data_IF_085724156299
#
_entry.id   IF_085724156299
#
_cell.length_a   1.000
_cell.length_b   1.000
_cell.length_c   1.000
_cell.angle_alpha   90.00
_cell.angle_beta   90.00
_cell.angle_gamma   90.00
#
_symmetry.space_group_name_H-M   'P 1'
#
loop_
_entity.id
_entity.type
_entity.pdbx_description
1 polymer ?
#
# COMPACT_ATOMS: atom_id res chain seq x y z
N UNK A 1 -5.20 21.33 21.77
CA UNK A 1 -6.00 20.38 22.66
C UNK A 1 -6.63 19.14 20.74
N UNK A 2 -6.04 18.37 20.48
CA UNK A 2 -5.88 17.18 19.55
C UNK A 2 -7.64 16.91 19.62
N UNK A 3 -8.29 17.42 18.70
CA UNK A 3 -9.52 16.76 18.43
C UNK A 3 -9.64 15.00 18.37
N UNK A 4 -10.10 14.23 18.99
CA UNK A 4 -9.90 12.59 19.28
C UNK A 4 -10.44 12.17 18.03
N UNK A 5 -11.28 12.77 17.39
CA UNK A 5 -12.08 12.38 16.18
C UNK A 5 -11.60 13.03 15.07
N UNK A 6 -10.08 13.64 14.57
CA UNK A 6 -9.37 13.16 13.63
C UNK A 6 -8.39 12.63 14.01
N UNK A 7 -8.03 12.28 14.93
CA UNK A 7 -7.36 11.26 15.36
C UNK A 7 -7.18 10.02 14.64
N UNK A 8 -8.84 9.50 15.07
CA UNK A 8 -9.12 8.41 14.56
C UNK A 8 -9.57 8.72 12.84
N UNK A 9 -9.84 9.30 12.41
CA UNK A 9 -10.44 9.50 11.07
C UNK A 9 -8.84 9.53 10.54
N UNK A 10 -7.57 9.69 10.87
CA UNK A 10 -6.15 9.70 10.68
C UNK A 10 -5.54 8.15 10.47
N UNK A 11 -6.48 7.68 11.51
CA UNK A 11 -5.36 6.02 11.57
C UNK A 11 -6.91 5.36 10.96
N UNK A 12 -7.97 5.14 10.34
CA UNK A 12 -8.97 5.10 9.55
C UNK A 12 -8.45 5.06 7.99
N UNK A 13 -7.72 6.05 7.87
CA UNK A 13 -6.91 6.22 6.59
C UNK A 13 -6.16 5.85 6.61
N UNK A 14 -5.44 5.62 7.40
CA UNK A 14 -4.13 4.71 7.26
C UNK A 14 -4.58 3.09 7.17
N UNK A 15 -5.38 2.74 7.75
CA UNK A 15 -6.00 1.32 7.75
C UNK A 15 -6.62 0.95 6.68
N UNK A 16 -6.82 2.47 5.87
CA UNK A 16 -7.48 1.99 4.39
C UNK A 16 -6.40 1.79 2.96
N UNK A 17 -5.16 2.51 3.53
CA UNK A 17 -3.95 2.49 2.66
C UNK A 17 -3.37 0.92 2.95
N UNK A 18 -2.93 0.65 4.00
CA UNK A 18 -3.01 -0.78 4.35
C UNK A 18 -3.58 -1.69 3.70
N UNK A 19 -5.07 -1.98 4.01
CA UNK A 19 -5.75 -2.83 3.30
C UNK A 19 -6.23 -2.74 2.09
N UNK A 20 -5.55 -1.69 0.84
CA UNK A 20 -5.10 -1.45 -0.30
C UNK A 20 -4.08 -2.59 -0.81
N UNK A 21 -3.37 -2.69 0.41
CA UNK A 21 -1.79 -3.23 -0.61
C UNK A 21 -1.82 -4.63 0.34
N UNK A 22 -3.35 -5.46 0.97
CA UNK A 22 -3.29 -6.67 1.74
C UNK A 22 -2.28 -6.59 3.38
N UNK A 23 -2.01 -5.34 3.90
CA UNK A 23 -1.15 -5.09 4.85
C UNK A 23 -1.78 -5.35 6.26
N UNK A 24 -2.96 -4.79 5.59
CA UNK A 24 -3.86 -4.49 7.13
C UNK A 24 -4.48 -5.79 7.59
N UNK A 25 -4.40 -5.70 9.07
CA UNK A 25 -5.09 -7.16 9.87
C UNK A 25 -6.21 -7.21 9.61
N UNK A 26 -6.54 -8.89 9.82
CA UNK A 26 -8.45 -9.25 9.52
C UNK A 26 -9.35 -7.95 10.79
N UNK A 27 -8.96 -7.49 12.41
CA UNK A 27 -9.26 -7.11 12.89
C UNK A 27 -9.13 -5.18 12.72
N UNK A 28 -7.99 -5.32 11.99
CA UNK A 28 -8.32 -3.13 11.66
C UNK A 28 -9.11 -3.39 10.63
N UNK A 29 -9.30 -4.29 9.79
CA UNK A 29 -10.36 -4.56 8.58
C UNK A 29 -11.45 -4.13 8.85
N UNK A 30 -11.72 -4.84 10.36
CA UNK A 30 -13.53 -4.83 10.50
C UNK A 30 -13.69 -3.30 11.80
N UNK A 31 -12.37 -3.28 12.29
CA UNK A 31 -12.91 -1.11 12.96
C UNK A 31 -12.86 -0.41 12.20
N UNK A 32 -12.02 -0.36 10.49
CA UNK A 32 -12.51 0.47 9.58
C UNK A 32 -14.22 -0.08 9.34
N UNK A 33 -14.49 -0.97 8.86
CA UNK A 33 -15.61 -1.14 8.33
C UNK A 33 -16.99 -0.30 9.08
N UNK A 34 -16.64 -0.54 10.78
CA UNK A 34 -17.30 -0.06 11.79
C UNK A 34 -17.43 1.67 11.37
N UNK A 35 -16.41 1.99 11.27
CA UNK A 35 -16.07 3.76 11.29
C UNK A 35 -16.36 4.13 10.08
N UNK A 36 -16.35 3.32 8.60
CA UNK A 36 -16.99 3.72 7.69
C UNK A 36 -18.26 4.12 7.22
N UNK A 37 -19.48 3.56 8.32
CA UNK A 37 -20.91 3.37 8.32
C UNK A 37 -20.93 4.74 9.23
N UNK A 38 -20.23 5.49 9.79
CA UNK A 38 -20.62 7.09 10.57
C UNK A 38 -19.59 8.01 10.46
N UNK A 39 -18.63 7.20 9.65
CA UNK A 39 -18.04 8.57 8.49
C UNK A 39 -17.52 8.51 7.05
N UNK A 40 -18.60 9.86 6.83
CA UNK A 40 -18.74 10.14 5.55
C UNK A 40 -17.58 10.34 4.66
N UNK A 41 -16.63 11.12 5.19
CA UNK A 41 -15.20 11.52 4.75
C UNK A 41 -14.46 10.28 4.33
N UNK A 42 -13.74 9.42 5.59
CA UNK A 42 -13.43 8.02 4.83
C UNK A 42 -14.05 7.12 4.33
N UNK A 43 -15.43 7.08 4.25
CA UNK A 43 -16.42 6.56 3.25
C UNK A 43 -15.98 6.83 1.82
N UNK A 44 -16.19 8.10 1.50
CA UNK A 44 -15.50 9.13 0.31
C UNK A 44 -13.81 8.41 -0.21
N UNK A 45 -12.99 8.48 1.15
CA UNK A 45 -11.90 8.30 0.83
C UNK A 45 -11.62 6.62 0.64
N UNK A 46 -12.25 5.93 1.07
CA UNK A 46 -12.07 4.52 0.66
C UNK A 46 -12.62 4.20 -0.48
N UNK A 47 -13.87 4.72 -1.00
CA UNK A 47 -14.28 4.69 -2.32
C UNK A 47 -12.88 5.15 -3.11
N UNK A 48 -12.64 6.08 -2.91
CA UNK A 48 -11.36 6.61 -4.24
C UNK A 48 -10.47 5.60 -4.20
N UNK A 49 -9.91 4.73 -3.55
CA UNK A 49 -8.91 3.85 -2.64
C UNK A 49 -8.99 2.93 -3.69
N UNK A 50 -10.71 2.44 -3.40
CA UNK A 50 -10.99 1.15 -4.20
C UNK A 50 -10.87 1.60 -5.82
N UNK A 51 -11.44 2.82 -6.39
CA UNK A 51 -11.23 2.89 -7.47
C UNK A 51 -9.84 2.74 -8.15
N UNK A 52 -9.65 3.27 -7.30
CA UNK A 52 -7.68 3.57 -7.77
C UNK A 52 -7.20 2.17 -8.12
N UNK A 53 -7.23 0.81 -7.29
CA UNK A 53 -7.22 -0.70 -6.92
C UNK A 53 -7.71 -1.38 -8.19
N UNK A 54 -8.60 -1.21 -8.51
CA UNK A 54 -9.75 -1.57 -9.87
C UNK A 54 -9.19 -0.80 -10.89
N UNK A 55 -8.58 0.20 -11.09
CA UNK A 55 -8.11 1.00 -12.48
C UNK A 55 -6.66 0.31 -12.80
N UNK A 56 -5.69 -0.02 -11.76
CA UNK A 56 -4.42 -0.60 -11.59
C UNK A 56 -4.87 -2.01 -11.88
N UNK A 57 -5.85 -3.04 -11.58
CA UNK A 57 -5.83 -4.28 -11.78
C UNK A 57 -6.68 -4.00 -12.99
N UNK A 58 -7.55 -3.73 -13.74
CA UNK A 58 -8.16 -3.31 -14.97
C UNK A 58 -6.66 -2.55 -16.28
N UNK A 59 -5.91 -2.18 -15.99
CA UNK A 59 -4.62 -1.83 -16.89
C UNK A 59 -4.06 -2.89 -16.82
N UNK A 60 -3.69 -3.89 -16.27
CA UNK A 60 -3.48 -5.56 -16.34
C UNK A 60 -1.88 -4.97 -16.66
N UNK A 61 -1.24 -4.42 -15.49
CA UNK A 61 0.34 -3.45 -15.75
C UNK A 61 0.87 -4.96 -15.74
N UNK A 62 2.20 -5.08 -16.33
CA UNK A 62 3.07 -6.01 -16.45
C UNK A 62 4.21 -5.85 -15.26
N UNK A 63 3.92 -6.58 -14.19
CA UNK A 63 4.66 -6.88 -13.17
C UNK A 63 6.17 -7.46 -13.56
N UNK A 64 6.92 -7.28 -13.32
CA UNK A 64 8.50 -7.58 -13.40
C UNK A 64 8.45 -9.07 -12.47
N UNK A 65 8.47 -10.18 -13.16
CA UNK A 65 8.35 -11.76 -12.54
C UNK A 65 9.64 -11.90 -11.55
N UNK A 66 9.36 -12.70 -10.64
CA UNK A 66 10.71 -13.17 -9.49
C UNK A 66 11.76 -13.60 -9.88
N UNK A 67 11.21 -14.10 -11.01
CA UNK A 67 12.52 -14.79 -11.71
C UNK A 67 14.08 -13.04 -12.65
N UNK A 68 13.42 -13.27 -13.24
CA UNK A 68 14.09 -11.09 -13.70
C UNK A 68 14.27 -10.74 -12.99
N UNK A 69 13.31 -10.18 -11.73
CA UNK A 69 13.53 -9.53 -10.71
C UNK A 69 14.90 -9.86 -9.81
N UNK A 70 15.11 -11.37 -9.66
CA UNK A 70 16.50 -11.99 -8.86
C UNK A 70 17.84 -11.80 -9.76
N UNK A 71 17.54 -12.27 -11.14
CA UNK A 71 18.64 -11.98 -12.04
C UNK A 71 19.23 -10.69 -12.24
N UNK A 72 18.19 -9.73 -11.74
CA UNK A 72 18.41 -7.66 -12.37
C UNK A 72 18.83 -7.47 -10.73
N UNK A 73 18.76 -8.02 -9.70
CA UNK A 73 19.82 -7.74 -8.68
C UNK A 73 20.61 -8.43 -8.36
N UNK A 74 21.47 -9.70 -8.60
CA UNK A 74 22.17 -10.54 -9.34
C UNK A 74 23.16 -9.55 -9.75
N UNK A 75 22.95 -9.36 -10.76
CA UNK A 75 23.53 -7.93 -12.10
C UNK A 75 23.83 -7.07 -11.43
N UNK A 76 23.57 -6.38 -10.74
CA UNK A 76 23.89 -4.81 -9.73
C UNK A 76 24.40 -5.39 -9.09
N UNK A 77 24.59 -6.44 -8.01
CA UNK A 77 24.94 -6.57 -6.94
C UNK A 77 26.65 -7.27 -7.34
N UNK A 78 26.56 -7.83 -8.63
CA UNK A 78 28.08 -7.80 -9.05
C UNK A 78 29.07 -7.26 -9.97
N UNK A 79 28.17 -5.76 -10.28
CA UNK A 79 28.71 -4.33 -10.77
C UNK A 79 28.75 -3.98 -9.86
N UNK A 80 28.14 -3.25 -8.83
CA UNK A 80 28.56 -3.00 -7.57
C UNK A 80 30.06 -3.44 -6.64
N UNK A 81 30.00 -4.81 -6.59
CA UNK A 81 31.87 -5.60 -6.49
C UNK A 81 32.00 -5.42 -7.20
N UNK A 82 31.85 -5.61 -8.59
CA UNK A 82 33.23 -5.22 -9.43
C UNK A 82 34.05 -3.29 -9.10
N UNK A 83 32.97 -2.76 -9.07
CA UNK A 83 33.47 -1.09 -9.42
C UNK A 83 33.93 -1.17 -7.51
N UNK A 84 33.51 -1.68 -6.23
CA UNK A 84 33.75 -1.55 -4.94
C UNK A 84 35.80 -3.03 -5.28
N UNK A 85 36.26 -2.98 -5.83
CA UNK A 85 37.52 -3.65 -5.98
C UNK A 85 38.18 -3.51 -7.08
N UNK A 86 37.95 -2.45 -7.60
CA UNK A 86 38.93 -1.53 -8.88
C UNK A 86 39.29 -0.20 -8.16
N UNK A 87 39.22 -0.09 -6.17
CA UNK A 87 39.49 1.15 -6.07
C UNK A 87 41.00 0.24 -5.03
#
# INVERSE_FOLDING_TARGET
MKNTFLSICEKSCYICDQSQYAEASAVDKFKLRIHLLFCKSCQAYSKKNTALTNAIKKSKVKCICTKDKQELQKKINSEIQKEGSNK
#
